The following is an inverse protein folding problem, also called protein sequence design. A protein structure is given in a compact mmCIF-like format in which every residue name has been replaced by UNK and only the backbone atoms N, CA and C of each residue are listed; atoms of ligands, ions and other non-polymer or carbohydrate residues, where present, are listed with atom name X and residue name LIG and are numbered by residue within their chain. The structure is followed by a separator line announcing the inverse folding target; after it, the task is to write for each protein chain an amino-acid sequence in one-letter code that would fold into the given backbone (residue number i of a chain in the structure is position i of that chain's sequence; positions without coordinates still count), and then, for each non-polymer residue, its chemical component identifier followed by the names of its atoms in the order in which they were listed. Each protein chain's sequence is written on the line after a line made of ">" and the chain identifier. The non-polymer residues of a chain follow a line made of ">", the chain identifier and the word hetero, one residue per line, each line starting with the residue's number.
data_IF_876168899300
#
_entry.id   IF_876168899300
#
_cell.length_a   1.000
_cell.length_b   1.000
_cell.length_c   1.000
_cell.angle_alpha   90.00
_cell.angle_beta   90.00
_cell.angle_gamma   90.00
#
_symmetry.space_group_name_H-M   'P 1'
#
loop_
_entity.id
_entity.type
_entity.pdbx_description
1 polymer ?
#
# COMPACT_ATOMS: atom_id res chain seq x y z
N UNK A 1 -15.93 -43.05 45.36
CA UNK A 1 -15.46 -41.69 46.09
C UNK A 1 -13.97 -41.35 46.43
N UNK A 2 -13.28 -42.71 46.89
CA UNK A 2 -11.61 -42.28 47.37
C UNK A 2 -10.60 -42.12 46.84
N UNK A 3 -10.90 -43.09 45.09
CA UNK A 3 -10.01 -43.30 44.31
C UNK A 3 -10.42 -41.97 43.26
N UNK A 4 -11.39 -41.32 42.96
CA UNK A 4 -11.69 -39.85 42.42
C UNK A 4 -11.18 -38.82 42.81
N UNK A 5 -11.23 -39.00 44.14
CA UNK A 5 -10.52 -38.13 45.25
C UNK A 5 -9.21 -37.60 44.96
N UNK A 6 -8.24 -38.80 44.90
CA UNK A 6 -7.27 -39.03 44.73
C UNK A 6 -6.36 -38.72 43.13
N UNK A 7 -7.59 -38.92 42.27
CA UNK A 7 -7.16 -38.34 40.42
C UNK A 7 -7.05 -36.90 40.94
N UNK A 8 -7.69 -36.32 40.95
CA UNK A 8 -8.23 -35.05 41.30
C UNK A 8 -7.31 -34.63 41.84
N UNK A 9 -6.57 -35.12 43.15
CA UNK A 9 -5.09 -34.06 43.76
C UNK A 9 -4.15 -34.83 42.85
N UNK A 10 -4.06 -35.54 42.19
CA UNK A 10 -2.90 -35.92 41.12
C UNK A 10 -2.70 -34.97 39.48
N UNK A 11 -3.79 -34.25 39.41
CA UNK A 11 -4.48 -33.31 38.50
C UNK A 11 -4.17 -32.09 39.11
N UNK A 12 -4.33 -31.75 40.19
CA UNK A 12 -3.77 -30.27 40.83
C UNK A 12 -2.13 -30.24 40.92
N UNK A 13 -1.43 -31.05 40.97
CA UNK A 13 0.09 -31.32 41.32
C UNK A 13 0.85 -30.68 40.00
N UNK A 14 -0.15 -31.07 39.02
CA UNK A 14 0.48 -30.88 37.45
C UNK A 14 0.45 -29.46 37.28
N UNK A 15 -0.35 -28.52 37.62
CA UNK A 15 -0.84 -26.98 37.78
C UNK A 15 0.21 -26.53 38.02
N UNK A 16 1.34 -26.83 38.43
CA UNK A 16 2.22 -25.80 38.34
C UNK A 16 3.13 -25.05 37.27
N UNK A 17 1.86 -24.41 36.72
CA UNK A 17 2.18 -23.32 35.56
C UNK A 17 3.25 -22.55 36.27
N UNK A 18 3.90 -21.50 34.81
CA UNK A 18 5.54 -21.23 35.04
C UNK A 18 4.74 -19.80 34.86
N UNK A 19 3.94 -18.64 36.27
CA UNK A 19 3.55 -17.83 35.89
C UNK A 19 4.22 -16.58 35.50
N UNK A 20 6.14 -17.12 35.90
CA UNK A 20 7.29 -15.67 35.18
C UNK A 20 7.10 -15.57 33.89
N UNK A 21 5.88 -15.77 33.10
CA UNK A 21 5.81 -15.12 31.51
C UNK A 21 6.72 -13.63 31.46
N UNK A 22 6.19 -12.96 32.50
CA UNK A 22 6.59 -11.13 32.47
C UNK A 22 7.23 -10.85 33.16
N UNK A 23 8.29 -11.38 34.14
CA UNK A 23 9.03 -10.69 35.20
C UNK A 23 10.43 -10.32 34.95
N UNK A 24 10.39 -10.13 33.13
CA UNK A 24 11.79 -9.80 32.61
C UNK A 24 11.46 -8.41 31.89
N UNK A 25 12.10 -7.23 32.64
CA UNK A 25 12.01 -5.68 31.35
C UNK A 25 11.86 -6.71 30.25
N UNK A 26 11.05 -6.38 29.18
CA UNK A 26 11.55 -6.47 27.72
C UNK A 26 12.00 -5.86 27.13
N UNK A 27 13.25 -6.52 26.81
CA UNK A 27 14.78 -5.38 25.82
C UNK A 27 13.87 -4.61 25.03
N UNK A 28 13.79 -3.55 25.05
CA UNK A 28 13.50 -2.39 23.95
C UNK A 28 14.08 -2.48 22.64
N UNK A 29 14.37 -3.20 21.76
CA UNK A 29 15.24 -2.91 20.43
C UNK A 29 14.54 -2.16 19.82
N UNK A 30 15.63 -1.02 19.83
CA UNK A 30 15.74 -0.02 18.72
C UNK A 30 14.56 0.81 19.18
N UNK A 31 14.21 1.68 20.40
CA UNK A 31 13.13 2.79 20.94
C UNK A 31 13.76 3.95 20.31
N UNK A 32 15.02 4.37 19.82
CA UNK A 32 15.10 5.62 19.13
C UNK A 32 15.26 5.79 17.77
N UNK A 33 15.04 4.54 17.22
CA UNK A 33 15.21 4.62 15.81
C UNK A 33 14.29 5.23 15.14
N UNK A 34 12.85 5.87 15.29
CA UNK A 34 12.19 6.65 14.47
C UNK A 34 12.37 7.86 14.79
N UNK A 35 12.95 8.19 16.15
CA UNK A 35 13.59 9.87 16.64
C UNK A 35 14.90 10.56 15.69
N UNK A 36 15.15 9.52 15.06
CA UNK A 36 16.64 10.60 13.95
C UNK A 36 15.96 11.45 13.28
N UNK A 37 16.68 12.35 12.97
CA UNK A 37 16.38 13.56 12.39
C UNK A 37 16.03 13.41 10.55
N UNK A 38 16.97 11.92 10.45
CA UNK A 38 16.86 12.08 8.99
C UNK A 38 16.61 10.64 8.73
N UNK A 39 14.95 10.33 8.22
CA UNK A 39 15.15 8.46 7.71
C UNK A 39 14.66 8.47 6.23
N UNK A 40 15.05 6.60 6.13
CA UNK A 40 14.77 6.65 4.90
C UNK A 40 14.24 5.21 4.82
N UNK A 41 13.95 4.94 3.74
CA UNK A 41 13.15 3.60 3.30
C UNK A 41 12.58 3.58 1.64
N UNK A 42 11.99 2.47 1.30
CA UNK A 42 11.56 2.33 0.44
C UNK A 42 9.61 1.76 0.50
N UNK A 43 8.95 2.38 -1.07
CA UNK A 43 7.69 1.29 -0.51
C UNK A 43 7.46 0.94 -2.11
N UNK A 44 6.42 0.09 -1.92
CA UNK A 44 5.71 -0.67 -2.39
C UNK A 44 4.73 -0.99 -2.63
N UNK A 45 3.84 -0.36 -4.05
CA UNK A 45 2.38 -0.35 -3.91
C UNK A 45 1.70 -0.94 -5.20
N UNK A 46 0.67 -1.45 -5.39
CA UNK A 46 -0.16 -0.93 -6.21
C UNK A 46 -1.06 -0.02 -7.27
N UNK A 47 -1.45 0.17 -8.04
CA UNK A 47 -2.39 1.43 -8.26
C UNK A 47 -3.37 1.00 -9.29
N UNK A 48 -4.18 1.71 -9.78
CA UNK A 48 -5.57 0.63 -10.68
C UNK A 48 -5.90 2.67 -11.22
N UNK A 49 -5.11 3.03 -12.86
CA UNK A 49 -5.37 4.44 -13.15
C UNK A 49 -6.41 4.06 -14.18
N UNK A 50 -7.23 5.73 -14.18
CA UNK A 50 -8.29 5.54 -15.04
C UNK A 50 -7.74 6.57 -15.81
N UNK A 51 -8.59 7.01 -17.27
CA UNK A 51 -8.03 8.28 -17.53
C UNK A 51 -9.91 8.96 -17.96
N UNK A 52 -9.65 10.43 -17.41
CA UNK A 52 -11.08 10.88 -17.51
C UNK A 52 -11.14 11.40 -19.14
N UNK A 53 -11.11 10.86 -20.18
CA UNK A 53 -11.76 11.76 -21.41
C UNK A 53 -12.63 12.47 -21.79
N UNK A 54 -12.85 13.85 -21.79
CA UNK A 54 -13.17 14.67 -22.05
C UNK A 54 -13.88 15.60 -23.70
N UNK A 55 -14.56 15.07 -23.89
CA UNK A 55 -15.04 15.15 -25.61
C UNK A 55 -15.35 16.73 -25.91
N UNK A 56 -15.30 17.51 -26.74
CA UNK A 56 -15.57 18.55 -27.22
C UNK A 56 -16.85 18.53 -28.04
N UNK A 57 -16.91 16.84 -28.89
CA UNK A 57 -18.13 17.00 -29.78
C UNK A 57 -18.69 15.50 -29.03
N UNK A 58 -20.34 15.49 -29.66
CA UNK A 58 -21.14 14.39 -29.09
C UNK A 58 -20.90 13.22 -30.17
N UNK A 59 -19.35 12.48 -29.25
CA UNK A 59 -19.06 11.28 -29.42
C UNK A 59 -19.31 10.00 -28.71
N UNK A 60 -19.17 8.59 -29.39
CA UNK A 60 -19.16 8.09 -28.41
C UNK A 60 -17.74 7.71 -27.65
N UNK A 61 -18.29 7.08 -26.88
CA UNK A 61 -17.13 7.16 -25.05
C UNK A 61 -16.40 6.11 -25.14
N UNK A 62 -14.49 6.68 -25.70
CA UNK A 62 -13.58 5.53 -26.14
C UNK A 62 -13.75 4.85 -24.64
N UNK A 63 -13.97 3.35 -23.96
CA UNK A 63 -14.25 2.98 -23.10
C UNK A 63 -12.35 2.75 -22.05
N UNK A 64 -11.90 2.93 -21.56
CA UNK A 64 -10.56 2.88 -20.93
C UNK A 64 -10.86 1.47 -20.21
N UNK A 65 -10.23 0.13 -20.22
CA UNK A 65 -10.03 -0.86 -19.82
C UNK A 65 -8.55 -0.82 -18.87
N UNK A 66 -9.11 -0.62 -17.44
CA UNK A 66 -8.07 -0.53 -16.29
C UNK A 66 -7.51 -1.64 -16.20
N UNK A 67 -5.92 -1.60 -15.96
CA UNK A 67 -5.11 -3.01 -15.86
C UNK A 67 -4.31 -2.36 -14.26
N UNK A 68 -4.38 -3.27 -13.61
CA UNK A 68 -3.16 -3.22 -12.12
C UNK A 68 -1.93 -2.98 -11.83
N UNK A 69 -1.47 -1.65 -12.02
CA UNK A 69 -0.32 -0.86 -12.23
C UNK A 69 0.63 -1.27 -10.48
N UNK A 70 2.09 -0.75 -10.74
CA UNK A 70 2.72 -1.15 -9.58
C UNK A 70 3.76 0.49 -9.83
N UNK A 71 3.64 0.66 -7.86
CA UNK A 71 4.33 1.80 -7.32
C UNK A 71 5.66 1.52 -6.78
N UNK A 72 6.81 1.82 -7.19
CA UNK A 72 8.45 1.83 -6.53
C UNK A 72 8.67 3.21 -6.11
N UNK A 73 9.18 3.43 -5.42
CA UNK A 73 10.28 4.30 -4.60
C UNK A 73 10.67 4.41 -3.59
N UNK A 74 11.29 5.56 -3.09
CA UNK A 74 12.10 6.01 -2.18
C UNK A 74 11.25 6.40 -0.91
N UNK A 75 11.33 6.78 0.26
CA UNK A 75 11.07 7.27 0.76
C UNK A 75 12.06 8.25 1.84
N UNK A 76 12.06 9.29 1.49
CA UNK A 76 13.02 10.09 2.63
C UNK A 76 12.09 11.36 3.16
N UNK A 77 12.74 11.04 5.12
CA UNK A 77 11.71 12.02 6.09
C UNK A 77 12.60 12.82 6.82
N UNK A 78 12.26 13.77 7.03
CA UNK A 78 13.11 14.63 7.84
C UNK A 78 11.99 15.24 9.15
N UNK A 79 12.64 14.60 10.20
CA UNK A 79 11.99 15.17 11.53
C UNK A 79 11.97 16.33 11.96
N UNK A 80 11.32 17.48 12.15
CA UNK A 80 11.36 18.82 11.87
C UNK A 80 11.29 19.26 13.92
N UNK A 81 10.05 18.20 14.21
CA UNK A 81 9.87 17.90 16.03
C UNK A 81 9.37 16.54 16.25
N UNK A 82 8.55 16.51 17.32
CA UNK A 82 7.89 15.29 17.50
C UNK A 82 6.80 14.84 17.00
N UNK A 83 6.13 16.24 16.22
CA UNK A 83 4.57 16.42 16.18
C UNK A 83 4.54 16.52 14.19
N UNK A 84 5.72 17.04 13.70
CA UNK A 84 5.81 17.37 12.31
C UNK A 84 7.12 16.49 11.48
N UNK A 85 6.85 16.11 10.78
CA UNK A 85 7.60 15.32 9.81
C UNK A 85 7.22 16.08 8.19
N UNK A 86 8.38 16.13 7.78
CA UNK A 86 8.05 16.65 5.97
C UNK A 86 8.54 15.04 5.23
N UNK A 87 8.13 14.61 4.78
CA UNK A 87 8.42 13.45 3.77
C UNK A 87 8.62 13.58 2.05
N UNK A 88 9.76 13.15 1.75
CA UNK A 88 9.58 13.20 0.22
C UNK A 88 9.63 11.94 -0.23
N UNK A 89 8.66 11.48 -1.10
CA UNK A 89 8.24 10.38 -2.12
C UNK A 89 8.80 9.95 -3.35
N UNK A 90 10.06 10.50 -3.94
CA UNK A 90 10.42 10.34 -5.27
C UNK A 90 10.07 8.38 -5.65
N UNK A 91 9.54 8.63 -6.41
CA UNK A 91 9.08 7.11 -7.13
C UNK A 91 8.62 7.16 -8.40
N UNK A 92 8.49 5.98 -8.81
CA UNK A 92 8.29 5.22 -10.54
C UNK A 92 6.82 4.82 -10.20
N UNK A 93 5.53 5.75 -10.84
CA UNK A 93 4.28 4.62 -11.23
C UNK A 93 4.55 4.52 -12.21
N UNK A 94 4.24 2.58 -12.84
CA UNK A 94 4.19 2.09 -13.79
C UNK A 94 2.32 1.76 -13.90
N UNK A 95 2.19 1.73 -15.16
CA UNK A 95 0.34 1.82 -15.23
C UNK A 95 -0.24 1.37 -16.52
N UNK A 96 -0.35 0.51 -16.71
CA UNK A 96 -0.68 0.05 -18.38
C UNK A 96 -2.84 -0.16 -18.11
N UNK A 97 -2.79 0.26 -19.77
CA UNK A 97 -4.42 0.02 -19.56
C UNK A 97 -4.62 0.06 -21.35
N UNK A 98 -5.78 -0.42 -22.08
CA UNK A 98 -5.91 -0.46 -23.04
C UNK A 98 -7.30 0.14 -22.97
N UNK A 99 -7.16 0.93 -24.86
CA UNK A 99 -8.39 1.83 -24.64
C UNK A 99 -8.92 1.29 -26.19
N UNK A 100 -10.41 1.42 -25.86
CA UNK A 100 -10.89 0.21 -26.08
C UNK A 100 -11.80 1.43 -27.31
N UNK A 101 -11.94 1.46 -28.61
CA UNK A 101 -12.27 2.50 -29.37
C UNK A 101 -13.79 1.53 -29.74
N UNK A 102 -14.96 3.11 -30.44
CA UNK A 102 -15.74 2.58 -31.36
C UNK A 102 -15.64 2.58 -33.03
N UNK A 103 -16.41 1.73 -33.35
CA UNK A 103 -15.96 1.42 -35.12
C UNK A 103 -16.70 2.89 -35.71
N UNK A 104 -17.27 3.87 -34.85
CA UNK A 104 -17.73 4.76 -35.42
C UNK A 104 -16.47 5.75 -35.74
N UNK A 105 -15.33 5.68 -34.96
CA UNK A 105 -14.37 6.22 -35.04
C UNK A 105 -13.23 5.82 -36.38
N UNK A 106 -13.97 4.80 -37.09
CA UNK A 106 -13.46 4.45 -38.33
C UNK A 106 -14.12 4.03 -39.60
N UNK A 107 -15.54 4.74 -39.40
CA UNK A 107 -16.20 5.21 -40.46
C UNK A 107 -15.18 5.83 -41.77
N UNK A 108 -15.72 4.89 -43.15
CA UNK A 108 -14.97 4.84 -44.61
C UNK A 108 -13.38 4.71 -44.43
N UNK A 109 -12.70 3.94 -43.30
CA UNK A 109 -11.72 3.11 -42.97
C UNK A 109 -11.99 1.53 -43.30
N UNK A 110 -10.83 0.85 -43.79
CA UNK A 110 -10.94 -0.49 -43.65
C UNK A 110 -10.37 -0.61 -42.24
N UNK A 111 -10.80 -1.63 -41.02
CA UNK A 111 -10.52 -1.96 -40.05
C UNK A 111 -10.56 -3.28 -39.82
N UNK A 112 -9.35 -4.22 -38.51
CA UNK A 112 -9.94 -4.97 -38.21
C UNK A 112 -9.90 -4.99 -36.73
N UNK A 113 -11.07 -6.25 -36.15
CA UNK A 113 -10.47 -5.43 -34.53
C UNK A 113 -9.47 -5.39 -33.53
N UNK A 114 -8.06 -5.95 -33.75
CA UNK A 114 -7.38 -5.57 -33.40
C UNK A 114 -6.86 -4.04 -33.01
N UNK A 115 -7.65 -3.22 -34.13
CA UNK A 115 -7.59 -2.17 -34.66
C UNK A 115 -8.29 -0.89 -33.53
N UNK A 116 -9.22 -1.54 -32.91
CA UNK A 116 -10.08 -0.85 -32.43
C UNK A 116 -9.64 -1.24 -30.65
N UNK A 117 -8.46 -1.93 -30.49
CA UNK A 117 -7.83 -1.85 -29.03
C UNK A 117 -6.44 -1.38 -29.06
N UNK A 118 -6.22 -0.78 -28.24
CA UNK A 118 -4.76 -0.01 -27.93
C UNK A 118 -4.09 -0.20 -26.80
N UNK A 119 -3.49 -0.68 -26.53
CA UNK A 119 -2.43 -1.12 -25.40
C UNK A 119 -1.73 0.01 -25.28
N UNK A 120 -1.78 1.40 -24.24
CA UNK A 120 -0.64 2.34 -23.32
C UNK A 120 -0.12 1.70 -22.50
N UNK A 121 1.07 1.96 -22.42
CA UNK A 121 1.96 1.74 -21.00
C UNK A 121 2.52 3.14 -20.49
N UNK A 122 2.00 3.43 -19.41
CA UNK A 122 2.45 4.99 -18.96
C UNK A 122 3.33 4.83 -17.93
N UNK A 123 4.40 5.16 -18.14
CA UNK A 123 5.58 5.74 -16.82
C UNK A 123 5.45 6.95 -16.42
N UNK A 124 5.01 7.01 -14.94
CA UNK A 124 4.90 8.18 -14.43
C UNK A 124 6.22 8.72 -13.33
N UNK A 125 6.69 9.99 -12.91
CA UNK A 125 7.90 10.22 -11.89
C UNK A 125 6.94 10.88 -11.04
N UNK A 126 6.82 10.62 -9.76
CA UNK A 126 5.98 10.79 -8.69
C UNK A 126 6.87 11.69 -7.84
N UNK A 127 6.95 13.13 -7.54
CA UNK A 127 7.65 13.13 -6.06
C UNK A 127 7.24 14.68 -5.52
N UNK A 128 5.61 13.62 -4.53
CA UNK A 128 5.09 14.48 -3.60
C UNK A 128 5.85 14.96 -2.66
N UNK A 129 5.66 16.33 -1.75
CA UNK A 129 5.70 16.65 -0.77
C UNK A 129 5.17 16.38 0.05
N UNK A 130 4.91 15.70 1.36
CA UNK A 130 4.09 15.40 2.20
C UNK A 130 4.25 16.02 3.57
N UNK A 131 3.25 16.05 4.11
CA UNK A 131 3.78 17.10 5.96
C UNK A 131 3.23 15.50 6.46
N UNK A 132 3.82 15.03 8.02
CA UNK A 132 3.16 14.23 8.32
C UNK A 132 2.89 14.20 9.71
N UNK A 133 1.74 14.58 10.00
CA UNK A 133 1.59 15.22 11.77
C UNK A 133 1.21 14.00 12.13
N UNK A 134 2.17 13.55 13.78
CA UNK A 134 1.92 12.75 14.35
C UNK A 134 1.36 13.19 15.90
N UNK A 135 0.53 12.49 16.97
CA UNK A 135 -0.28 13.11 18.09
C UNK A 135 0.59 12.18 19.36
N UNK A 136 0.80 12.50 20.15
CA UNK A 136 1.24 12.31 21.48
C UNK A 136 -0.21 10.81 21.99
N UNK A 137 0.34 9.80 22.34
CA UNK A 137 -0.61 9.15 22.79
C UNK A 137 -0.72 9.09 23.90
N UNK A 138 -2.11 9.50 24.44
CA UNK A 138 -2.85 9.60 25.65
C UNK A 138 -3.21 8.01 26.22
#
# INVERSE_FOLDING_TARGET
>A
MKPFLSLLFICLCFLQGEAQLFTKERLINNENFDKAKLSYGYFLGFNNYDFNIDYKTDVEDIQVIKSTGFNVGLIGNIRINDYFDIRLEPGLVMSNRTLSYSGTYFEGLIYEEKDLERELRSTYIHIPLLIKISTKRV
#
